data_IF_969942388353
#
_entry.id   IF_969942388353
#
_cell.length_a   1.000
_cell.length_b   1.000
_cell.length_c   1.000
_cell.angle_alpha   90.00
_cell.angle_beta   90.00
_cell.angle_gamma   90.00
#
_symmetry.space_group_name_H-M   'P 1'
#
loop_
_entity.id
_entity.type
_entity.pdbx_description
1 polymer ?
#
# COMPACT_ATOMS: atom_id res chain seq x y z
N UNK A 1 23.93 -3.95 -50.07
CA UNK A 1 22.75 -3.68 -50.16
C UNK A 1 21.80 -4.33 -48.78
N UNK A 2 21.25 -3.56 -47.72
CA UNK A 2 20.53 -4.57 -46.56
C UNK A 2 19.17 -3.56 -47.03
N UNK A 3 18.08 -4.38 -46.93
CA UNK A 3 16.43 -4.32 -46.93
C UNK A 3 16.29 -4.28 -45.56
N UNK A 4 16.26 -3.20 -45.20
CA UNK A 4 15.56 -3.25 -43.89
C UNK A 4 14.16 -2.72 -44.19
N UNK A 5 13.08 -3.54 -43.97
CA UNK A 5 11.97 -3.17 -44.26
C UNK A 5 11.38 -2.19 -43.80
N UNK A 6 11.24 -1.70 -42.49
CA UNK A 6 11.07 -0.46 -41.08
C UNK A 6 11.07 0.76 -41.96
N UNK A 7 11.63 1.16 -42.49
CA UNK A 7 12.21 2.42 -43.49
C UNK A 7 11.71 2.51 -44.49
N UNK A 8 10.81 1.45 -45.60
CA UNK A 8 10.46 1.83 -46.60
C UNK A 8 8.89 1.67 -46.17
N UNK A 9 8.08 1.82 -44.86
CA UNK A 9 6.64 1.77 -44.97
C UNK A 9 6.91 3.18 -44.81
N UNK A 10 5.29 3.34 -46.19
CA UNK A 10 4.83 4.40 -46.55
C UNK A 10 4.12 5.29 -45.32
N UNK A 11 3.98 5.06 -44.41
CA UNK A 11 3.97 6.24 -43.46
C UNK A 11 4.56 7.51 -43.54
N UNK A 12 6.18 7.52 -43.50
CA UNK A 12 7.06 8.60 -43.61
C UNK A 12 7.04 9.26 -45.09
N UNK A 13 6.13 9.09 -45.90
CA UNK A 13 6.45 9.83 -46.74
C UNK A 13 5.29 9.34 -47.99
N UNK A 14 4.13 9.86 -48.16
CA UNK A 14 2.93 10.70 -49.27
C UNK A 14 1.85 11.73 -48.50
N UNK A 15 2.45 12.51 -49.30
CA UNK A 15 1.41 14.25 -49.07
C UNK A 15 -0.02 14.07 -48.74
N UNK A 16 -0.64 14.60 -47.86
CA UNK A 16 -1.87 14.77 -47.23
C UNK A 16 -3.08 14.84 -48.49
N UNK A 17 -3.30 13.57 -48.68
CA UNK A 17 -4.72 13.48 -49.87
C UNK A 17 -5.64 12.77 -48.96
N UNK A 18 -6.49 13.06 -48.19
CA UNK A 18 -8.17 12.38 -47.84
C UNK A 18 -8.05 11.29 -47.00
N UNK A 19 -9.08 11.45 -46.24
CA UNK A 19 -9.46 10.66 -44.99
C UNK A 19 -8.38 10.07 -43.94
N UNK A 20 -8.35 10.75 -42.66
CA UNK A 20 -8.11 10.75 -41.85
C UNK A 20 -8.08 11.57 -40.53
N UNK A 21 -9.00 12.17 -39.49
CA UNK A 21 -9.10 12.91 -38.92
C UNK A 21 -7.36 13.02 -38.11
N UNK A 22 -6.78 13.87 -37.84
CA UNK A 22 -5.36 13.92 -37.33
C UNK A 22 -5.82 13.53 -35.76
N UNK A 23 -4.65 12.71 -35.15
CA UNK A 23 -5.42 12.70 -33.55
C UNK A 23 -5.27 13.92 -33.01
N UNK A 24 -4.76 15.16 -33.24
CA UNK A 24 -5.51 16.45 -33.02
C UNK A 24 -6.74 16.68 -32.39
N UNK A 25 -7.86 16.10 -33.23
CA UNK A 25 -9.00 16.67 -34.18
C UNK A 25 -10.14 15.36 -32.97
N UNK A 26 -9.00 14.38 -33.05
CA UNK A 26 -9.51 13.44 -32.29
C UNK A 26 -9.79 13.23 -30.65
N UNK A 27 -8.59 14.33 -30.33
CA UNK A 27 -9.07 14.75 -28.38
C UNK A 27 -9.75 16.02 -28.43
N UNK A 28 -9.56 16.90 -29.50
CA UNK A 28 -10.18 18.07 -29.13
C UNK A 28 -12.18 17.94 -29.42
N UNK A 29 -12.49 16.55 -30.22
CA UNK A 29 -13.88 16.32 -30.21
C UNK A 29 -14.10 15.27 -28.89
N UNK A 30 -13.31 14.43 -28.37
CA UNK A 30 -13.34 13.68 -26.74
C UNK A 30 -13.47 14.72 -26.00
N UNK A 31 -12.56 16.32 -26.16
CA UNK A 31 -12.62 17.01 -25.02
C UNK A 31 -14.01 17.96 -24.94
N UNK A 32 -14.53 18.16 -26.11
CA UNK A 32 -15.92 18.55 -26.32
C UNK A 32 -17.22 17.65 -25.79
N UNK A 33 -16.78 16.55 -26.23
CA UNK A 33 -17.48 15.30 -25.59
C UNK A 33 -18.21 15.60 -24.12
N UNK A 34 -16.97 15.36 -23.63
CA UNK A 34 -17.28 15.48 -22.04
C UNK A 34 -17.72 17.17 -21.49
N UNK A 35 -17.69 18.17 -22.37
CA UNK A 35 -18.20 19.37 -21.87
C UNK A 35 -19.30 19.46 -21.89
N UNK A 36 -19.89 18.88 -22.98
CA UNK A 36 -21.83 19.13 -23.53
C UNK A 36 -22.29 17.74 -22.57
N UNK A 37 -21.46 16.77 -21.37
CA UNK A 37 -22.33 16.24 -20.86
C UNK A 37 -22.35 16.25 -19.60
N UNK A 38 -21.75 17.87 -18.77
CA UNK A 38 -22.12 18.46 -18.12
C UNK A 38 -23.48 19.66 -17.99
N UNK A 39 -23.93 20.15 -18.93
CA UNK A 39 -25.25 21.01 -19.31
C UNK A 39 -26.22 20.84 -19.45
N UNK A 40 -26.81 19.85 -19.46
CA UNK A 40 -28.07 19.24 -19.57
C UNK A 40 -28.97 18.29 -18.64
N UNK A 41 -28.48 18.00 -17.69
CA UNK A 41 -29.43 17.82 -16.40
C UNK A 41 -30.87 18.35 -16.55
N UNK A 42 -31.49 18.59 -17.30
CA UNK A 42 -32.71 19.28 -17.76
C UNK A 42 -33.95 18.23 -18.56
N UNK A 43 -34.61 17.81 -18.36
CA UNK A 43 -36.05 17.68 -18.23
C UNK A 43 -36.41 16.79 -19.43
N UNK A 44 -36.82 15.47 -19.83
CA UNK A 44 -37.27 15.16 -20.70
C UNK A 44 -37.44 13.31 -20.87
N UNK A 45 -38.64 12.80 -20.63
CA UNK A 45 -39.02 11.47 -20.41
C UNK A 45 -39.16 10.72 -21.75
N UNK A 46 -38.64 9.83 -21.66
CA UNK A 46 -39.19 8.59 -22.72
C UNK A 46 -38.63 7.15 -22.86
N UNK A 47 -38.90 5.92 -22.83
CA UNK A 47 -38.61 4.54 -22.79
C UNK A 47 -37.61 4.48 -24.35
N UNK A 48 -36.82 3.97 -23.91
CA UNK A 48 -35.79 2.51 -24.54
C UNK A 48 -34.79 1.75 -23.58
N UNK A 49 -35.01 0.14 -23.80
CA UNK A 49 -33.99 -0.47 -23.22
C UNK A 49 -32.34 0.18 -22.94
N UNK A 50 -32.10 0.25 -21.92
CA UNK A 50 -30.69 1.06 -21.29
C UNK A 50 -29.50 -0.31 -21.22
N UNK A 51 -29.39 -1.26 -22.57
CA UNK A 51 -28.23 -1.99 -22.40
C UNK A 51 -26.89 -1.30 -21.43
N UNK A 52 -26.39 -1.86 -20.44
CA UNK A 52 -25.72 -1.27 -19.33
C UNK A 52 -24.29 -0.91 -20.05
N UNK A 53 -24.09 0.22 -20.09
CA UNK A 53 -22.64 0.65 -20.75
C UNK A 53 -21.86 0.10 -19.98
N UNK A 54 -20.66 -0.97 -20.78
CA UNK A 54 -19.55 -1.74 -20.04
C UNK A 54 -18.49 -0.80 -19.96
N UNK A 55 -17.72 -0.49 -19.09
CA UNK A 55 -16.49 0.00 -18.66
C UNK A 55 -17.18 1.64 -18.50
N UNK A 56 -17.95 1.97 -17.05
CA UNK A 56 -17.29 2.93 -16.56
C UNK A 56 -16.23 2.63 -14.70
N UNK A 57 -14.77 2.78 -16.08
CA UNK A 57 -13.43 2.52 -14.99
C UNK A 57 -13.44 3.32 -14.23
N UNK A 58 -13.94 3.23 -12.99
CA UNK A 58 -14.09 3.43 -11.71
C UNK A 58 -12.68 4.09 -11.28
N UNK A 59 -11.87 4.99 -11.25
CA UNK A 59 -10.72 5.80 -11.15
C UNK A 59 -10.71 5.67 -9.49
N UNK A 60 -9.74 5.35 -8.99
CA UNK A 60 -9.73 5.05 -7.77
C UNK A 60 -9.51 6.10 -6.78
N UNK A 61 -10.51 6.26 -5.97
CA UNK A 61 -10.42 7.82 -5.23
C UNK A 61 -9.81 8.14 -4.27
N UNK A 62 -8.37 8.73 -4.22
CA UNK A 62 -7.86 9.20 -2.39
C UNK A 62 -8.52 8.49 -1.55
N UNK A 63 -9.61 9.19 -1.40
CA UNK A 63 -10.66 8.08 -0.39
C UNK A 63 -10.55 6.93 -0.46
N UNK A 64 -10.77 6.22 -1.60
CA UNK A 64 -11.02 4.77 -1.32
C UNK A 64 -9.70 4.15 -1.10
N UNK A 65 -8.83 4.85 -1.37
CA UNK A 65 -7.38 3.81 -1.12
C UNK A 65 -7.35 4.18 0.83
N UNK A 66 -7.41 4.91 1.17
CA UNK A 66 -7.64 5.68 2.71
C UNK A 66 -7.87 4.49 3.15
N UNK A 67 -9.44 4.53 2.71
CA UNK A 67 -10.40 3.80 3.67
C UNK A 67 -10.30 1.99 3.29
N UNK A 68 -9.64 1.78 2.23
CA UNK A 68 -9.28 -0.05 1.93
C UNK A 68 -7.96 -0.12 2.63
N UNK A 69 -6.97 1.07 2.83
CA UNK A 69 -5.71 0.62 3.88
C UNK A 69 -6.42 0.46 5.58
N UNK A 70 -7.19 1.20 5.90
CA UNK A 70 -7.91 1.80 7.18
C UNK A 70 -8.44 0.00 7.35
N UNK A 71 -8.97 -0.20 6.10
CA UNK A 71 -9.93 -1.23 6.78
C UNK A 71 -9.42 -2.51 6.76
N UNK A 72 -8.18 -2.83 6.32
CA UNK A 72 -6.80 -3.75 6.12
C UNK A 72 -6.22 -3.96 7.26
N UNK A 73 -5.58 -2.04 7.88
CA UNK A 73 -5.27 -2.02 9.44
C UNK A 73 -5.92 -2.48 10.49
N UNK A 74 -6.93 -2.20 10.43
CA UNK A 74 -7.93 -2.72 11.28
C UNK A 74 -8.20 -4.78 11.70
N UNK A 75 -7.63 -5.12 10.58
CA UNK A 75 -7.47 -6.42 10.89
C UNK A 75 -6.43 -6.98 10.83
N UNK A 76 -5.25 -6.09 10.57
CA UNK A 76 -4.03 -6.36 11.43
C UNK A 76 -3.78 -6.57 12.34
N UNK A 77 -4.11 -4.97 13.70
CA UNK A 77 -4.35 -4.67 14.30
C UNK A 77 -5.38 -6.01 15.07
N UNK A 78 -6.58 -6.56 14.75
CA UNK A 78 -6.86 -7.79 15.09
C UNK A 78 -6.24 -9.10 15.48
N UNK A 79 -5.57 -9.26 14.37
CA UNK A 79 -4.31 -10.58 14.23
C UNK A 79 -3.30 -10.27 14.93
N UNK A 80 -2.89 -8.65 15.35
CA UNK A 80 -1.59 -8.73 16.53
C UNK A 80 -2.43 -8.62 17.74
N UNK A 81 -3.47 -8.24 18.17
CA UNK A 81 -4.12 -8.58 19.19
C UNK A 81 -4.10 -9.93 19.87
N UNK A 82 -4.50 -10.57 18.89
CA UNK A 82 -4.53 -11.96 18.88
C UNK A 82 -3.46 -12.90 19.45
N UNK A 83 -2.40 -12.54 18.15
CA UNK A 83 -0.85 -12.77 18.46
C UNK A 83 -0.26 -12.30 20.02
N UNK A 84 -0.86 -11.45 20.53
CA UNK A 84 -0.41 -10.93 21.91
C UNK A 84 -1.06 -12.09 22.69
N UNK A 85 -2.33 -12.38 22.99
CA UNK A 85 -2.92 -13.44 23.60
C UNK A 85 -1.65 -14.86 23.43
N UNK A 86 -0.76 -15.55 22.28
CA UNK A 86 -0.33 -16.62 22.58
C UNK A 86 1.17 -16.60 23.00
N UNK A 87 1.47 -15.71 24.04
CA UNK A 87 2.59 -15.73 23.99
C UNK A 87 2.62 -15.25 26.00
N UNK A 88 2.92 -16.54 26.61
CA UNK A 88 2.42 -16.27 28.13
C UNK A 88 3.38 -15.93 28.53
N UNK A 89 3.77 -15.17 29.43
CA UNK A 89 4.89 -14.59 30.73
C UNK A 89 4.77 -15.59 31.74
N UNK A 90 5.52 -16.41 32.54
CA UNK A 90 5.80 -17.12 33.31
C UNK A 90 6.00 -16.11 34.12
N UNK A 91 5.81 -16.44 35.35
CA UNK A 91 6.17 -15.48 36.80
C UNK A 91 7.65 -14.95 37.06
N UNK A 92 7.89 -13.85 37.08
CA UNK A 92 9.38 -13.45 37.37
C UNK A 92 10.11 -13.75 38.42
N UNK A 93 10.78 -14.69 38.19
CA UNK A 93 11.59 -15.85 39.01
C UNK A 93 13.11 -15.04 38.79
N UNK A 94 13.80 -14.70 40.52
CA UNK A 94 14.73 -14.38 40.63
C UNK A 94 15.34 -15.35 40.83
N UNK A 95 16.68 -15.62 39.72
CA UNK A 95 17.43 -16.44 39.64
C UNK A 95 18.44 -16.41 40.69
N UNK A 96 19.41 -17.27 41.37
CA UNK A 96 20.47 -17.58 42.00
C UNK A 96 21.68 -16.53 42.11
N UNK A 97 21.59 -15.56 40.58
CA UNK A 97 22.62 -14.58 40.86
C UNK A 97 22.30 -12.79 41.00
N UNK A 98 20.99 -13.08 41.49
CA UNK A 98 20.16 -11.54 41.91
C UNK A 98 19.55 -11.31 40.28
N UNK A 99 19.41 -12.06 38.96
CA UNK A 99 19.02 -11.05 38.17
C UNK A 99 17.54 -11.37 38.03
N UNK A 100 16.52 -11.06 37.56
CA UNK A 100 14.96 -10.84 37.37
C UNK A 100 14.97 -11.76 36.02
N UNK A 101 14.41 -12.77 35.91
CA UNK A 101 14.28 -13.54 34.62
C UNK A 101 12.78 -13.79 34.54
N UNK A 102 12.10 -13.60 33.62
CA UNK A 102 10.90 -13.89 32.95
C UNK A 102 10.81 -14.40 32.20
N UNK A 103 10.68 -15.91 32.37
CA UNK A 103 10.56 -17.10 31.16
C UNK A 103 9.59 -16.17 30.22
N UNK A 104 9.91 -16.52 29.25
CA UNK A 104 8.46 -16.22 28.00
C UNK A 104 8.55 -17.45 27.00
N UNK A 105 7.32 -18.09 27.08
CA UNK A 105 6.60 -19.05 26.38
C UNK A 105 5.75 -18.89 25.59
N UNK A 106 6.04 -19.76 24.18
CA UNK A 106 5.28 -19.29 23.19
C UNK A 106 4.05 -20.76 23.57
N UNK A 107 2.90 -20.58 23.68
CA UNK A 107 2.07 -21.72 23.83
C UNK A 107 1.81 -22.32 22.47
N UNK A 108 1.78 -21.89 20.98
CA UNK A 108 2.22 -22.91 20.05
C UNK A 108 3.34 -22.55 19.05
N UNK A 109 4.18 -22.60 19.30
CA UNK A 109 5.80 -22.75 18.60
C UNK A 109 4.96 -23.01 17.52
N UNK A 110 4.12 -23.94 16.64
CA UNK A 110 3.51 -24.28 15.93
C UNK A 110 2.69 -23.45 14.98
N UNK A 111 1.85 -22.58 15.90
CA UNK A 111 1.22 -21.91 15.05
C UNK A 111 2.12 -20.26 14.95
N UNK A 112 3.24 -20.35 15.23
CA UNK A 112 4.54 -18.87 15.00
C UNK A 112 4.95 -19.56 13.89
N UNK A 113 5.38 -20.76 13.66
CA UNK A 113 6.02 -20.94 12.12
C UNK A 113 4.88 -21.08 11.07
N UNK A 114 3.72 -21.27 11.58
CA UNK A 114 2.40 -21.60 10.85
C UNK A 114 2.07 -20.59 10.25
N UNK A 115 2.14 -18.73 10.78
CA UNK A 115 1.99 -17.38 10.99
C UNK A 115 2.98 -17.33 9.59
N UNK A 116 4.29 -17.87 10.24
CA UNK A 116 5.40 -17.10 8.99
C UNK A 116 4.91 -17.38 7.96
N UNK A 117 4.98 -18.63 7.92
CA UNK A 117 5.25 -19.27 6.48
C UNK A 117 4.08 -19.17 5.56
N UNK A 118 2.87 -18.99 6.07
CA UNK A 118 1.56 -18.70 5.75
C UNK A 118 1.64 -17.64 4.93
N UNK A 119 2.06 -16.36 5.84
CA UNK A 119 1.91 -14.88 5.66
C UNK A 119 3.33 -14.70 4.42
N UNK A 120 4.20 -15.67 4.60
CA UNK A 120 5.17 -15.81 3.28
C UNK A 120 4.63 -16.11 2.15
N UNK A 121 4.34 -17.42 2.03
CA UNK A 121 3.72 -17.86 1.42
C UNK A 121 2.10 -16.74 0.55
N UNK A 122 1.78 -16.26 1.21
CA UNK A 122 0.81 -15.54 0.80
C UNK A 122 1.37 -14.21 0.14
N UNK A 123 2.17 -14.03 0.28
CA UNK A 123 3.12 -12.78 0.06
C UNK A 123 3.88 -12.97 -1.29
N UNK A 124 4.32 -13.92 -1.35
CA UNK A 124 4.60 -14.86 -2.60
C UNK A 124 3.87 -15.02 -3.57
N UNK A 125 2.81 -15.59 -3.25
CA UNK A 125 1.63 -15.35 -4.24
C UNK A 125 1.05 -14.18 -4.89
N UNK A 126 0.94 -12.98 -3.70
CA UNK A 126 0.59 -12.01 -4.45
C UNK A 126 1.23 -11.29 -5.60
N UNK A 127 2.87 -11.62 -5.06
CA UNK A 127 3.68 -11.29 -6.03
C UNK A 127 3.60 -11.48 -7.29
N UNK A 128 3.51 -13.39 -7.58
CA UNK A 128 3.41 -13.72 -8.80
C UNK A 128 1.70 -13.39 -9.38
N UNK A 129 0.62 -13.05 -8.94
CA UNK A 129 -0.81 -12.73 -9.11
C UNK A 129 -1.31 -11.48 -8.28
N UNK A 130 -1.32 -10.50 -8.87
CA UNK A 130 -1.17 -9.06 -8.29
C UNK A 130 -2.69 -8.75 -8.50
N UNK A 131 -3.60 -9.25 -9.20
CA UNK A 131 -4.98 -9.36 -8.79
C UNK A 131 -5.68 -9.98 -8.39
N UNK A 132 -5.15 -10.62 -7.37
CA UNK A 132 -5.70 -11.33 -6.45
C UNK A 132 -5.54 -10.68 -5.13
N UNK A 133 -4.51 -9.77 -5.18
CA UNK A 133 -4.30 -8.64 -4.04
C UNK A 133 -5.61 -8.46 -3.31
N UNK A 134 -6.30 -8.02 -4.23
CA UNK A 134 -7.70 -7.99 -3.16
C UNK A 134 -8.46 -8.79 -2.06
N UNK A 135 -8.21 -9.94 -2.55
CA UNK A 135 -8.60 -11.61 -1.79
C UNK A 135 -7.86 -11.77 -0.71
N UNK A 136 -6.16 -11.83 -1.23
CA UNK A 136 -5.69 -12.04 -0.20
C UNK A 136 -4.61 -10.70 0.79
N UNK A 137 -5.10 -9.76 0.46
CA UNK A 137 -4.38 -8.60 1.40
C UNK A 137 -5.18 -9.21 2.83
N UNK A 138 -6.54 -9.27 2.44
CA UNK A 138 -7.48 -9.84 4.53
C UNK A 138 -6.19 -10.49 5.04
N UNK A 139 -6.53 -12.07 4.74
CA UNK A 139 -5.90 -13.20 5.53
C UNK A 139 -3.71 -12.47 5.71
N UNK A 140 -3.62 -11.77 4.94
CA UNK A 140 -2.48 -11.68 4.59
C UNK A 140 -2.23 -10.40 6.32
N UNK A 141 -3.03 -9.44 6.12
CA UNK A 141 -2.50 -8.62 7.13
C UNK A 141 -3.33 -9.35 8.68
N UNK A 142 -4.13 -10.26 8.57
CA UNK A 142 -4.58 -10.94 10.29
C UNK A 142 -3.05 -11.90 10.52
N UNK A 143 -2.53 -13.10 9.19
CA UNK A 143 -1.06 -13.55 9.74
C UNK A 143 -0.34 -13.07 9.76
N UNK A 144 0.06 -11.80 9.42
CA UNK A 144 1.33 -10.91 9.53
C UNK A 144 1.15 -10.53 11.11
N UNK A 145 -0.11 -9.28 11.19
CA UNK A 145 -0.34 -9.10 12.50
C UNK A 145 -0.30 -10.15 13.38
N UNK A 146 -0.99 -10.57 13.60
CA UNK A 146 -0.28 -11.84 14.82
C UNK A 146 0.96 -12.24 14.97
N UNK A 147 1.76 -12.23 13.70
CA UNK A 147 3.27 -12.69 13.64
C UNK A 147 3.40 -11.63 14.84
N UNK A 148 3.34 -10.07 14.23
CA UNK A 148 3.75 -8.81 14.87
C UNK A 148 3.57 -9.07 15.94
N UNK A 149 2.42 -9.14 16.69
CA UNK A 149 1.78 -9.44 18.37
C UNK A 149 2.63 -10.10 19.00
N UNK A 150 3.21 -11.44 18.23
CA UNK A 150 3.42 -12.66 19.17
C UNK A 150 5.30 -11.58 19.43
N UNK A 151 5.52 -11.22 18.38
CA UNK A 151 7.18 -10.62 18.34
C UNK A 151 7.50 -9.29 19.19
N UNK A 152 6.01 -8.52 19.49
CA UNK A 152 6.13 -7.36 20.37
C UNK A 152 5.95 -7.68 22.07
N UNK A 153 5.04 -8.78 22.12
CA UNK A 153 4.53 -9.52 23.47
C UNK A 153 6.32 -10.01 23.93
N UNK A 154 7.10 -10.81 22.87
CA UNK A 154 8.04 -11.34 23.61
C UNK A 154 9.10 -10.07 23.68
N UNK A 155 9.53 -8.97 22.77
CA UNK A 155 10.39 -8.06 23.33
C UNK A 155 10.06 -7.01 24.45
N UNK A 156 8.45 -6.90 24.81
CA UNK A 156 7.97 -6.40 25.86
C UNK A 156 7.79 -6.95 27.36
N UNK A 157 8.05 -8.21 27.10
CA UNK A 157 8.37 -9.48 28.54
C UNK A 157 9.84 -9.22 28.92
N UNK A 158 10.83 -8.51 28.35
CA UNK A 158 12.44 -8.82 28.11
C UNK A 158 12.69 -7.13 28.80
N UNK A 159 11.79 -5.86 27.84
CA UNK A 159 11.70 -4.70 28.01
C UNK A 159 10.59 -4.57 28.01
N UNK A 160 10.16 -3.97 29.30
CA UNK A 160 8.44 -3.36 29.83
C UNK A 160 8.76 -1.94 28.48
N UNK A 161 6.99 -1.60 28.29
CA UNK A 161 7.13 -0.65 27.77
C UNK A 161 7.11 -0.27 26.13
N UNK A 162 8.79 -1.17 25.67
CA UNK A 162 9.39 -0.37 24.57
C UNK A 162 8.67 -0.23 23.44
N UNK A 163 7.54 -1.75 23.53
CA UNK A 163 6.87 -1.44 22.18
C UNK A 163 5.50 0.15 22.16
N UNK A 164 4.99 0.38 23.12
CA UNK A 164 3.88 1.18 23.05
C UNK A 164 5.23 2.56 23.50
N UNK A 165 6.63 2.90 23.26
CA UNK A 165 7.38 4.13 23.25
C UNK A 165 7.79 3.68 21.61
N UNK A 166 7.61 2.51 21.33
CA UNK A 166 8.43 2.90 19.92
C UNK A 166 7.16 2.83 18.99
N UNK A 167 5.94 2.76 18.69
CA UNK A 167 4.40 2.91 18.74
C UNK A 167 4.57 4.52 18.75
N UNK A 168 4.63 5.31 19.81
CA UNK A 168 4.30 6.94 20.05
C UNK A 168 5.45 7.24 19.24
N UNK A 169 6.83 6.64 19.00
CA UNK A 169 7.87 6.99 18.42
C UNK A 169 7.84 7.08 17.18
N UNK A 170 6.95 6.62 16.59
CA UNK A 170 6.66 6.31 14.73
C UNK A 170 5.82 6.97 14.72
N UNK A 171 3.96 7.18 15.40
CA UNK A 171 3.33 8.33 15.27
C UNK A 171 4.04 9.47 15.60
N UNK A 172 4.84 9.97 16.37
CA UNK A 172 5.56 11.50 16.43
C UNK A 172 6.42 11.74 15.40
N UNK A 173 7.14 11.11 14.50
CA UNK A 173 7.44 11.41 13.78
C UNK A 173 6.53 11.36 12.57
N UNK A 174 5.65 10.67 12.25
CA UNK A 174 4.82 10.93 11.21
C UNK A 174 4.25 12.09 11.44
N UNK A 175 4.04 12.53 13.01
CA UNK A 175 2.53 14.05 13.04
C UNK A 175 3.84 15.18 13.01
N UNK A 176 4.95 14.89 13.41
CA UNK A 176 6.08 15.96 13.18
C UNK A 176 6.16 16.35 11.64
N UNK A 177 6.42 15.20 10.55
CA UNK A 177 6.20 15.55 9.54
C UNK A 177 5.09 15.70 8.78
N UNK A 178 3.93 15.47 9.28
CA UNK A 178 2.96 16.00 8.67
C UNK A 178 2.72 17.49 9.11
N UNK A 179 3.28 18.09 10.21
CA UNK A 179 2.64 19.17 10.93
C UNK A 179 4.17 20.09 9.76
N UNK A 180 5.17 19.53 9.66
CA UNK A 180 5.78 20.43 8.65
C UNK A 180 5.86 20.79 7.24
N UNK A 181 5.02 19.60 6.65
CA UNK A 181 4.92 19.11 5.25
C UNK A 181 3.24 20.36 5.02
N UNK A 182 2.79 19.98 6.18
CA UNK A 182 1.47 20.33 5.91
C UNK A 182 1.24 22.08 6.12
N UNK A 183 2.15 22.68 7.10
CA UNK A 183 3.10 24.26 6.98
C UNK A 183 3.22 24.61 5.69
N UNK A 184 4.03 23.76 4.80
CA UNK A 184 4.89 24.27 3.70
C UNK A 184 6.19 25.16 4.58
N UNK A 185 6.74 24.50 5.00
CA UNK A 185 7.82 24.48 5.57
C UNK A 185 9.25 23.83 5.47
N UNK A 186 8.85 22.27 5.03
CA UNK A 186 9.43 21.84 4.71
C UNK A 186 8.71 21.00 3.22
N UNK A 187 9.48 21.63 2.03
CA UNK A 187 9.87 20.95 0.49
C UNK A 187 10.43 20.43 0.18
N UNK A 188 10.47 18.87 0.19
CA UNK A 188 10.84 17.92 -0.87
C UNK A 188 12.14 18.74 -2.23
N UNK A 189 12.67 19.74 -1.98
CA UNK A 189 13.84 20.57 -2.57
C UNK A 189 14.53 19.29 -2.99
N UNK A 190 15.61 19.58 -4.56
CA UNK A 190 16.66 18.99 -5.19
C UNK A 190 17.76 18.55 -3.59
N UNK A 191 17.85 19.99 -3.24
CA UNK A 191 18.80 20.16 -1.73
C UNK A 191 18.61 19.35 -1.09
N UNK A 192 16.98 18.89 -0.52
CA UNK A 192 17.13 18.24 0.44
C UNK A 192 17.29 16.84 0.55
N UNK A 193 16.92 16.34 -0.68
CA UNK A 193 16.95 14.86 -1.39
C UNK A 193 18.75 14.54 -1.51
N UNK A 194 19.65 15.61 -2.28
CA UNK A 194 20.84 15.38 -1.78
C UNK A 194 21.47 15.03 -0.43
N UNK A 195 21.01 16.23 0.74
CA UNK A 195 21.09 15.95 1.94
C UNK A 195 20.53 14.88 2.57
N UNK A 196 19.43 14.10 2.15
CA UNK A 196 18.73 12.58 2.78
C UNK A 196 19.31 11.40 1.88
N UNK A 197 20.11 12.02 1.11
CA UNK A 197 21.14 10.27 0.49
C UNK A 197 22.22 10.55 1.50
N UNK A 198 23.12 12.41 1.56
CA UNK A 198 24.37 12.02 2.69
C UNK A 198 24.20 11.24 3.17
N UNK A 199 22.93 11.44 4.28
CA UNK A 199 22.81 10.82 5.27
C UNK A 199 22.92 9.69 5.41
N UNK A 200 22.35 9.00 4.79
CA UNK A 200 21.57 7.75 4.30
C UNK A 200 22.87 6.90 4.35
N UNK A 201 23.62 7.24 3.46
CA UNK A 201 25.29 6.92 3.19
C UNK A 201 26.10 7.04 4.48
N UNK A 202 25.79 8.13 5.04
CA UNK A 202 26.58 7.75 6.64
C UNK A 202 26.31 6.94 7.96
N UNK A 203 25.08 6.55 7.65
CA UNK A 203 24.14 5.64 8.68
C UNK A 203 24.89 4.17 7.81
N UNK A 204 25.63 4.16 6.57
CA UNK A 204 25.64 2.98 6.21
C UNK A 204 27.25 2.36 5.94
N UNK A 205 28.17 3.22 6.30
CA UNK A 205 29.61 3.58 7.06
C UNK A 205 29.57 3.41 8.19
#
# INVERSE_FOLDING_TARGET
MSRNPVLTDKAFGETPTAQGASPAQEWDSAQQGAAAAVGLQGQGQSTAAATPPAGSGRVMTLGGVSAATLFIFTFLLIGAAYGWTLVTEGAPVLRTDGSVSTPVSFDNPGLLLGCMLGAFAIAMLTVFKPKLARFTALPYGLLEGALLGMISHFYNARFDGIVVQAILATFGVFLAMLVMYGLRILRATPKFTKGVIGATFGILI
#
